data_IF_504962723224
#
_entry.id   IF_504962723224
#
_cell.length_a   1.000
_cell.length_b   1.000
_cell.length_c   1.000
_cell.angle_alpha   90.00
_cell.angle_beta   90.00
_cell.angle_gamma   90.00
#
_symmetry.space_group_name_H-M   'P 1'
#
loop_
_entity.id
_entity.type
_entity.pdbx_description
1 polymer ?
#
# COMPACT_ATOMS: atom_id res chain seq x y z
N UNK A 1 -7.49 38.13 8.46
CA UNK A 1 -7.38 36.87 8.73
C UNK A 1 -7.86 36.19 7.73
N UNK A 2 -6.89 35.60 6.28
CA UNK A 2 -6.64 35.74 5.74
C UNK A 2 -7.08 33.92 5.08
N UNK A 3 -7.99 33.69 4.34
CA UNK A 3 -8.21 32.08 3.97
C UNK A 3 -7.53 31.78 2.66
N UNK A 4 -6.69 30.56 3.17
CA UNK A 4 -5.86 30.64 2.05
C UNK A 4 -7.03 29.47 1.08
N UNK A 5 -7.34 30.02 -0.18
CA UNK A 5 -7.59 28.90 -1.55
C UNK A 5 -6.97 27.44 -1.67
N UNK A 6 -8.21 26.63 -1.61
CA UNK A 6 -7.96 25.15 -2.14
C UNK A 6 -7.90 25.19 -3.77
N UNK A 7 -6.59 25.81 -4.85
CA UNK A 7 -6.15 25.05 -5.98
C UNK A 7 -6.42 24.53 -6.22
N UNK A 8 -7.34 23.55 -7.41
CA UNK A 8 -7.65 22.11 -7.78
C UNK A 8 -6.72 22.64 -8.86
N UNK A 9 -5.91 21.77 -9.10
CA UNK A 9 -4.71 20.97 -10.05
C UNK A 9 -5.16 19.97 -10.44
N UNK A 10 -5.95 19.53 -11.80
CA UNK A 10 -6.11 17.94 -12.33
C UNK A 10 -4.69 18.32 -13.21
N UNK A 11 -3.38 16.89 -12.96
CA UNK A 11 -2.59 16.79 -13.24
C UNK A 11 -2.90 15.31 -13.22
N UNK A 12 -2.65 14.58 -14.65
CA UNK A 12 -2.65 13.13 -15.35
C UNK A 12 -1.45 12.25 -14.17
N UNK A 13 -2.37 11.56 -13.44
CA UNK A 13 -1.37 10.72 -12.42
C UNK A 13 -0.54 9.23 -13.35
N UNK A 14 0.52 9.51 -14.15
CA UNK A 14 1.33 8.30 -14.30
C UNK A 14 2.72 9.03 -14.26
N UNK A 15 3.16 8.39 -12.64
CA UNK A 15 4.31 7.81 -12.36
C UNK A 15 5.04 9.38 -12.25
N UNK A 16 4.42 9.84 -10.92
CA UNK A 16 4.92 10.64 -9.66
C UNK A 16 6.20 9.85 -8.87
N UNK A 17 7.15 9.79 -8.81
CA UNK A 17 7.59 8.68 -7.64
C UNK A 17 7.26 9.67 -6.53
N UNK A 18 6.89 8.71 -5.42
CA UNK A 18 6.21 9.26 -3.99
C UNK A 18 7.30 9.45 -3.27
N UNK A 19 7.44 10.57 -3.02
CA UNK A 19 8.59 10.87 -2.02
C UNK A 19 8.35 10.46 -0.83
N UNK A 20 8.31 9.40 -0.25
CA UNK A 20 8.54 8.78 1.14
C UNK A 20 8.95 9.18 2.22
N UNK A 21 9.52 10.36 1.81
CA UNK A 21 9.61 11.21 3.36
C UNK A 21 8.45 11.09 4.36
N UNK A 22 8.35 10.15 5.14
CA UNK A 22 7.19 9.98 6.12
C UNK A 22 6.80 9.25 5.98
N UNK A 23 6.06 8.30 5.16
CA UNK A 23 4.95 7.19 4.92
C UNK A 23 5.36 6.08 5.71
N UNK A 24 6.35 5.25 5.47
CA UNK A 24 6.96 4.28 6.17
C UNK A 24 8.67 4.73 6.51
N UNK A 25 9.20 3.20 7.49
CA UNK A 25 10.24 3.46 7.94
C UNK A 25 11.11 2.44 7.04
N UNK A 26 10.66 1.52 7.07
CA UNK A 26 11.53 0.48 6.00
C UNK A 26 10.47 0.10 5.10
N UNK A 27 11.02 -0.66 4.00
CA UNK A 27 10.30 -1.35 3.19
C UNK A 27 10.92 -2.55 2.42
N UNK A 28 10.76 -3.67 2.53
CA UNK A 28 11.32 -4.69 2.30
C UNK A 28 10.84 -5.39 0.67
N UNK A 29 11.12 -5.42 -0.31
CA UNK A 29 10.75 -5.64 -1.79
C UNK A 29 11.15 -7.24 -2.29
N UNK A 30 10.19 -8.34 -1.95
CA UNK A 30 10.74 -10.09 -2.69
C UNK A 30 9.91 -10.54 -3.73
N UNK A 31 10.31 -11.19 -4.41
CA UNK A 31 9.08 -11.38 -5.63
C UNK A 31 8.36 -12.43 -4.87
N UNK A 32 7.77 -12.92 -3.55
CA UNK A 32 6.86 -13.17 -2.91
C UNK A 32 5.98 -12.27 -2.18
N UNK A 33 6.80 -11.49 -1.93
CA UNK A 33 5.93 -10.66 -0.53
C UNK A 33 6.55 -9.37 -0.90
N UNK A 34 5.89 -8.29 -0.11
CA UNK A 34 6.09 -6.59 0.44
C UNK A 34 6.18 -6.51 1.83
N UNK A 35 6.77 -6.72 2.55
CA UNK A 35 7.01 -5.78 3.95
C UNK A 35 7.01 -4.58 4.13
N UNK A 36 6.15 -3.75 4.71
CA UNK A 36 6.27 -2.53 4.60
C UNK A 36 6.43 -1.86 5.76
N UNK A 37 7.54 -1.65 6.93
CA UNK A 37 7.51 -1.26 7.88
C UNK A 37 6.84 0.30 8.27
N UNK A 38 5.91 0.55 9.38
CA UNK A 38 5.56 2.02 9.40
C UNK A 38 5.04 2.28 11.09
N UNK A 39 4.85 3.03 11.29
CA UNK A 39 4.07 3.68 12.70
C UNK A 39 3.15 4.16 12.07
N UNK A 40 1.60 3.59 13.28
CA UNK A 40 0.41 4.15 12.72
C UNK A 40 -0.14 5.03 14.32
N UNK A 41 -0.20 5.96 14.36
CA UNK A 41 -1.32 6.56 15.40
C UNK A 41 -2.35 6.25 15.82
N UNK A 42 -3.48 5.88 16.71
CA UNK A 42 -4.48 6.37 16.65
C UNK A 42 -5.16 7.04 15.95
N UNK A 43 -6.33 6.11 15.06
CA UNK A 43 -7.31 7.33 14.28
C UNK A 43 -5.98 7.87 13.00
N UNK A 44 -5.08 7.52 12.80
CA UNK A 44 -4.18 8.06 11.89
C UNK A 44 -4.77 6.57 10.69
N UNK A 45 -4.28 7.01 8.99
CA UNK A 45 -4.69 6.14 8.38
C UNK A 45 -3.64 6.45 7.39
N UNK A 46 -3.03 5.21 6.69
CA UNK A 46 -1.82 5.42 5.70
C UNK A 46 -2.20 4.36 4.42
N UNK A 47 -2.15 4.75 3.72
CA UNK A 47 -2.14 4.27 2.15
C UNK A 47 -0.85 3.84 1.43
N UNK A 48 -0.45 2.75 1.35
CA UNK A 48 0.28 2.11 0.52
C UNK A 48 0.69 1.77 -1.13
N UNK A 49 0.87 2.10 -1.78
CA UNK A 49 0.90 2.05 -3.10
C UNK A 49 1.61 1.07 -3.85
N UNK A 50 1.38 -0.26 -4.25
CA UNK A 50 2.29 -1.28 -4.78
C UNK A 50 2.03 -1.29 -6.12
N UNK A 51 3.00 -1.39 -7.07
CA UNK A 51 3.02 -1.67 -8.60
C UNK A 51 3.37 -3.05 -8.80
N UNK A 52 2.23 -3.72 -9.31
CA UNK A 52 2.61 -5.25 -9.60
C UNK A 52 2.99 -5.42 -11.15
N UNK A 53 3.63 -5.85 -11.79
CA UNK A 53 3.63 -6.78 -13.17
C UNK A 53 2.82 -7.76 -13.51
N UNK A 54 1.79 -7.90 -14.16
CA UNK A 54 1.44 -9.20 -14.84
C UNK A 54 2.09 -9.73 -15.96
N UNK A 55 3.10 -11.03 -15.61
CA UNK A 55 3.91 -11.31 -17.08
C UNK A 55 2.79 -12.63 -17.54
N UNK A 56 2.24 -13.82 -16.48
CA UNK A 56 1.57 -14.83 -17.06
C UNK A 56 0.50 -14.77 -17.05
N UNK A 57 -0.31 -14.84 -18.17
CA UNK A 57 -1.97 -15.28 -17.97
C UNK A 57 -2.20 -16.67 -17.15
N UNK A 58 -2.80 -16.74 -16.35
CA UNK A 58 -3.73 -17.93 -15.79
C UNK A 58 -4.15 -17.55 -14.91
N UNK A 59 -4.69 -18.27 -13.70
CA UNK A 59 -5.85 -18.05 -12.60
C UNK A 59 -4.38 -17.99 -10.88
N UNK A 60 -4.51 -17.08 -10.39
CA UNK A 60 -3.77 -17.02 -9.51
C UNK A 60 -4.85 -16.47 -7.94
N UNK A 61 -4.40 -17.02 -6.98
CA UNK A 61 -4.81 -16.52 -5.45
C UNK A 61 -4.15 -15.40 -5.23
N UNK A 62 -5.03 -14.30 -4.82
CA UNK A 62 -4.11 -13.00 -4.18
C UNK A 62 -4.13 -13.38 -2.50
N UNK A 63 -3.06 -13.17 -1.90
CA UNK A 63 -3.12 -13.60 -0.84
C UNK A 63 -3.72 -12.38 0.36
N UNK A 64 -4.51 -12.83 1.23
CA UNK A 64 -4.89 -11.48 2.13
C UNK A 64 -3.58 -10.65 2.60
N UNK A 65 -3.89 -9.53 3.04
CA UNK A 65 -3.04 -8.53 3.14
C UNK A 65 -3.19 -8.45 4.83
N UNK A 66 -1.93 -8.45 5.92
CA UNK A 66 -1.87 -8.41 7.19
C UNK A 66 -1.22 -7.29 7.34
N UNK A 67 -1.82 -7.05 8.33
CA UNK A 67 -0.51 -6.37 9.36
C UNK A 67 -1.00 -6.42 10.41
N UNK A 68 0.29 -6.23 11.17
CA UNK A 68 0.19 -6.80 12.72
C UNK A 68 1.44 -5.65 13.71
N UNK A 69 1.06 -5.59 14.81
CA UNK A 69 1.96 -5.14 15.69
C UNK A 69 3.33 -5.84 15.84
N UNK A 70 4.60 -5.72 15.66
CA UNK A 70 5.67 -6.14 15.74
C UNK A 70 6.06 -6.77 16.88
N UNK A 71 5.71 -6.30 18.29
CA UNK A 71 5.96 -6.53 19.90
C UNK A 71 4.71 -7.04 20.12
N UNK A 72 3.50 -6.94 19.62
CA UNK A 72 2.32 -7.52 20.49
C UNK A 72 1.36 -8.27 19.06
N UNK A 73 1.30 -9.95 19.45
CA UNK A 73 1.21 -10.49 18.68
C UNK A 73 -0.90 -10.53 18.38
N UNK A 74 -1.29 -9.84 20.00
CA UNK A 74 -2.51 -9.45 19.47
C UNK A 74 -3.29 -8.45 18.83
N UNK A 75 -2.41 -7.64 18.49
CA UNK A 75 -3.03 -7.00 17.71
C UNK A 75 -3.05 -7.07 16.08
N UNK A 76 -3.52 -7.56 15.43
CA UNK A 76 -3.70 -7.81 14.54
C UNK A 76 -4.76 -7.44 13.37
N UNK A 77 -4.40 -7.30 11.96
CA UNK A 77 -5.73 -6.84 11.04
C UNK A 77 -5.34 -8.02 10.20
N UNK A 78 -6.59 -8.74 9.25
CA UNK A 78 -6.09 -9.02 7.96
C UNK A 78 -7.53 -9.23 7.09
N UNK A 79 -7.25 -8.81 5.95
CA UNK A 79 -8.21 -8.84 4.43
C UNK A 79 -8.87 -10.01 4.38
N UNK A 80 -10.18 -10.20 3.42
CA UNK A 80 -10.04 -11.48 2.36
C UNK A 80 -9.34 -11.66 1.78
N UNK A 81 -8.61 -12.75 1.54
CA UNK A 81 -8.17 -13.59 0.49
C UNK A 81 -8.88 -13.89 -0.51
N UNK A 82 -8.07 -12.88 -2.10
CA UNK A 82 -8.86 -13.19 -3.32
C UNK A 82 -8.40 -14.31 -4.31
N UNK A 83 -9.32 -14.13 -5.40
CA UNK A 83 -8.49 -14.38 -7.04
C UNK A 83 -8.70 -13.71 -8.06
N UNK A 84 -7.14 -13.63 -8.50
CA UNK A 84 -7.03 -13.14 -9.54
C UNK A 84 -6.85 -13.54 -11.50
N UNK A 85 -7.49 -13.01 -11.93
CA UNK A 85 -7.07 -14.03 -13.73
C UNK A 85 -6.33 -12.66 -14.20
N UNK A 86 -5.38 -13.45 -15.13
CA UNK A 86 -4.21 -12.63 -15.82
C UNK A 86 -4.50 -13.37 -16.97
N UNK A 87 -5.27 -11.80 -18.18
CA UNK A 87 -5.55 -12.08 -19.50
C UNK A 87 -4.74 -11.86 -20.44
N UNK A 88 -4.23 -12.20 -21.33
CA UNK A 88 -3.74 -10.89 -22.79
C UNK A 88 -4.64 -10.28 -23.39
#
# INVERSE_FOLDING_TARGET
MIVPEVSSSSTNEANVPESSAGKYTYKDIRDDRVLTYFDLRRGESKTFTVRLQATYAGNFILPAIQCEAMYDAAVQARTKAGRTTVSR
#
